data_IF_376903622977
#
_entry.id   IF_376903622977
#
_cell.length_a   1.000
_cell.length_b   1.000
_cell.length_c   1.000
_cell.angle_alpha   90.00
_cell.angle_beta   90.00
_cell.angle_gamma   90.00
#
_symmetry.space_group_name_H-M   'P 1'
#
loop_
_entity.id
_entity.type
_entity.pdbx_description
1 polymer ?
#
# COMPACT_ATOMS: atom_id res chain seq x y z
N UNK A 1 -27.73 -47.86 42.19
CA UNK A 1 -26.53 -46.83 42.83
C UNK A 1 -25.30 -47.52 42.47
N UNK A 2 -24.53 -46.91 41.61
CA UNK A 2 -23.36 -47.45 41.21
C UNK A 2 -22.48 -45.71 40.87
N UNK A 3 -21.43 -44.76 41.46
CA UNK A 3 -20.86 -44.10 40.62
C UNK A 3 -20.09 -44.47 39.96
N UNK A 4 -19.54 -43.80 38.84
CA UNK A 4 -17.90 -44.01 38.13
C UNK A 4 -18.00 -42.25 37.68
N UNK A 5 -17.62 -41.31 38.23
CA UNK A 5 -16.16 -40.80 38.33
C UNK A 5 -15.96 -40.67 36.70
N UNK A 6 -15.81 -38.87 36.86
CA UNK A 6 -15.51 -37.68 36.02
C UNK A 6 -13.84 -38.10 35.14
N UNK A 7 -13.78 -38.29 34.01
CA UNK A 7 -12.26 -37.09 33.77
C UNK A 7 -11.86 -36.54 32.95
N UNK A 8 -11.98 -35.44 33.63
CA UNK A 8 -11.63 -34.21 33.14
C UNK A 8 -9.93 -33.93 32.97
N UNK A 9 -10.33 -34.10 31.41
CA UNK A 9 -8.38 -33.83 30.90
C UNK A 9 -8.41 -32.34 30.69
N UNK A 10 -7.42 -32.17 31.40
CA UNK A 10 -7.09 -30.38 30.93
C UNK A 10 -5.92 -30.43 30.09
N UNK A 11 -6.22 -30.23 29.01
CA UNK A 11 -5.08 -29.41 28.12
C UNK A 11 -4.31 -28.58 28.14
N UNK A 12 -3.19 -28.62 29.35
CA UNK A 12 -2.13 -27.60 29.24
C UNK A 12 -1.77 -27.16 27.80
N UNK A 13 -2.22 -26.37 27.36
CA UNK A 13 -1.45 -25.50 25.87
C UNK A 13 -0.17 -24.72 26.80
N UNK A 14 0.87 -25.53 26.38
CA UNK A 14 1.92 -25.00 26.60
C UNK A 14 2.61 -23.88 25.50
N UNK A 15 1.98 -22.26 26.43
CA UNK A 15 2.63 -21.36 24.98
C UNK A 15 3.77 -21.67 24.91
N UNK A 16 4.91 -21.97 24.06
CA UNK A 16 6.02 -21.38 23.76
C UNK A 16 6.29 -19.83 23.46
N UNK A 17 6.11 -18.78 24.46
CA UNK A 17 6.98 -17.54 24.08
C UNK A 17 8.11 -17.71 23.36
N UNK A 18 8.42 -17.99 22.26
CA UNK A 18 9.47 -17.78 21.26
C UNK A 18 9.83 -15.82 21.53
N UNK A 19 10.49 -15.42 22.54
CA UNK A 19 10.75 -14.31 22.60
C UNK A 19 12.04 -14.12 21.14
N UNK A 20 10.99 -13.43 19.67
CA UNK A 20 12.02 -13.33 18.59
C UNK A 20 13.17 -12.32 19.21
N UNK A 21 14.22 -12.90 18.95
CA UNK A 21 15.50 -12.07 19.58
C UNK A 21 15.38 -11.12 18.83
N UNK A 22 15.43 -9.79 19.68
CA UNK A 22 15.72 -8.40 19.45
C UNK A 22 16.47 -8.25 18.75
N UNK A 23 16.67 -7.67 17.03
CA UNK A 23 17.87 -7.78 16.35
C UNK A 23 18.93 -6.86 17.03
N UNK A 24 20.02 -6.83 17.29
CA UNK A 24 21.15 -6.44 17.93
C UNK A 24 21.61 -5.18 16.77
N UNK A 25 20.81 -5.19 15.92
CA UNK A 25 21.40 -3.99 14.13
C UNK A 25 20.45 -3.26 14.08
N UNK A 26 19.67 -2.39 15.21
CA UNK A 26 18.66 -1.11 14.98
C UNK A 26 19.71 -0.38 14.60
N UNK A 27 20.37 -0.10 13.60
CA UNK A 27 21.16 0.83 13.12
C UNK A 27 19.97 1.97 12.45
N UNK A 28 19.27 2.51 12.93
CA UNK A 28 18.50 3.35 12.42
C UNK A 28 18.98 4.20 11.88
N UNK A 29 19.05 4.15 10.33
CA UNK A 29 19.71 5.11 9.20
C UNK A 29 19.58 6.12 9.66
N UNK A 30 20.14 6.54 10.78
CA UNK A 30 20.47 8.15 11.20
C UNK A 30 21.38 8.52 10.16
N UNK A 31 20.85 9.79 9.24
CA UNK A 31 21.73 10.04 8.51
C UNK A 31 23.25 10.77 8.67
N UNK A 32 24.19 11.08 8.42
CA UNK A 32 25.55 11.88 8.35
C UNK A 32 25.20 13.07 7.88
N UNK A 33 24.50 14.22 7.99
CA UNK A 33 24.31 14.86 7.77
C UNK A 33 25.26 16.21 7.56
N UNK A 34 26.63 15.53 8.26
CA UNK A 34 28.14 15.98 8.16
C UNK A 34 28.48 16.56 6.76
N UNK A 35 28.15 15.34 5.67
CA UNK A 35 28.99 15.03 4.57
C UNK A 35 28.04 15.64 3.69
N UNK A 36 26.91 16.11 3.94
CA UNK A 36 25.81 16.70 3.06
C UNK A 36 25.27 18.18 3.33
N UNK A 37 26.52 18.92 2.38
CA UNK A 37 26.32 20.52 3.18
C UNK A 37 25.71 21.70 1.85
N UNK A 38 25.43 22.67 2.81
CA UNK A 38 24.70 23.62 1.92
C UNK A 38 25.21 24.54 0.33
N UNK A 39 26.52 24.01 0.28
CA UNK A 39 26.72 24.48 -1.21
C UNK A 39 26.45 23.91 -2.18
N UNK A 40 25.48 22.68 -1.94
CA UNK A 40 25.64 21.66 -3.23
C UNK A 40 24.10 20.71 -2.43
N UNK A 41 23.03 20.68 -2.04
CA UNK A 41 21.98 20.12 -1.91
C UNK A 41 21.67 18.65 -2.69
N UNK A 42 22.51 17.85 -2.62
CA UNK A 42 22.36 17.04 -3.19
C UNK A 42 22.17 16.06 -2.40
N UNK A 43 20.43 15.71 -2.26
CA UNK A 43 20.09 14.75 -2.63
C UNK A 43 20.99 13.64 -3.57
N UNK A 44 20.94 12.03 -3.29
CA UNK A 44 21.63 11.12 -4.32
C UNK A 44 20.64 11.09 -5.05
N UNK A 45 20.83 10.36 -6.05
CA UNK A 45 20.20 9.78 -7.64
C UNK A 45 18.61 9.50 -7.13
N UNK A 46 17.27 9.97 -7.35
CA UNK A 46 16.52 10.19 -7.09
C UNK A 46 15.60 7.96 -6.88
N UNK A 47 15.20 7.85 -6.36
CA UNK A 47 14.86 6.11 -6.14
C UNK A 47 14.09 5.13 -7.51
N UNK A 48 14.73 4.37 -7.94
CA UNK A 48 14.29 4.03 -9.20
C UNK A 48 12.86 3.27 -8.94
N UNK A 49 12.38 3.13 -9.75
CA UNK A 49 10.85 2.01 -10.03
C UNK A 49 11.02 0.89 -9.82
N UNK A 50 12.53 0.45 -10.40
CA UNK A 50 13.06 -1.04 -10.18
C UNK A 50 13.58 -1.32 -8.67
N UNK A 51 14.07 0.10 -7.95
CA UNK A 51 14.66 -0.41 -6.86
C UNK A 51 13.14 -0.33 -6.03
N UNK A 52 12.03 0.12 -6.02
CA UNK A 52 11.17 -0.50 -5.08
C UNK A 52 10.39 -1.16 -5.51
N UNK A 53 10.69 -1.36 -6.92
CA UNK A 53 9.70 -3.31 -7.01
C UNK A 53 10.35 -4.32 -5.89
N UNK A 54 11.81 -4.22 -6.48
CA UNK A 54 12.77 -5.32 -5.40
C UNK A 54 12.78 -5.55 -4.34
N UNK A 55 12.34 -3.97 -3.77
CA UNK A 55 12.21 -3.67 -2.24
C UNK A 55 11.02 -4.30 -1.67
N UNK A 56 10.00 -3.99 -2.85
CA UNK A 56 8.63 -4.37 -1.80
C UNK A 56 8.10 -6.12 -2.18
N UNK A 57 9.11 -6.82 -2.91
CA UNK A 57 9.37 -7.95 -3.24
C UNK A 57 10.29 -8.80 -2.06
N UNK A 58 11.32 -7.98 -1.35
CA UNK A 58 11.98 -8.69 -0.89
C UNK A 58 11.26 -8.72 0.90
N UNK A 59 10.25 -7.52 1.00
CA UNK A 59 9.99 -7.35 2.65
C UNK A 59 8.71 -7.80 2.88
N UNK A 60 8.12 -7.10 1.57
CA UNK A 60 6.33 -7.10 1.35
C UNK A 60 5.98 -8.63 0.57
N UNK A 61 6.40 -9.93 0.39
CA UNK A 61 6.30 -10.79 -0.47
C UNK A 61 4.69 -11.10 -0.74
N UNK A 62 3.76 -11.16 0.23
CA UNK A 62 2.60 -11.18 0.03
C UNK A 62 1.92 -10.05 -0.76
N UNK A 63 1.98 -10.35 -1.97
CA UNK A 63 1.79 -9.19 -2.89
C UNK A 63 -0.10 -9.66 -3.25
N UNK A 64 -0.96 -10.21 -2.96
CA UNK A 64 -2.29 -10.93 -2.96
C UNK A 64 -2.79 -9.96 -1.78
N UNK A 65 -2.12 -9.14 -1.09
CA UNK A 65 -2.53 -8.46 -0.08
C UNK A 65 -2.39 -7.23 0.21
N UNK A 66 -2.10 -6.42 -1.22
CA UNK A 66 -2.06 -4.91 -1.76
C UNK A 66 -3.16 -4.31 -1.74
N UNK A 67 -3.40 -3.00 -1.20
CA UNK A 67 -4.10 -2.43 -1.55
C UNK A 67 -3.77 -0.72 -1.68
N UNK A 68 -4.88 -0.41 -2.23
CA UNK A 68 -4.30 0.88 -3.26
C UNK A 68 -5.73 1.66 -2.72
N UNK A 69 -5.36 2.98 -2.54
CA UNK A 69 -6.48 4.41 -2.37
C UNK A 69 -6.65 5.29 -3.36
N UNK A 70 -7.34 6.27 -3.17
CA UNK A 70 -7.58 7.52 -4.23
C UNK A 70 -8.40 8.53 -3.25
N UNK A 71 -8.24 9.65 -3.47
CA UNK A 71 -9.34 10.95 -3.05
C UNK A 71 -9.57 10.88 -1.62
N UNK A 72 -8.24 11.10 -0.73
CA UNK A 72 -8.42 10.90 0.50
C UNK A 72 -8.83 9.87 1.23
N UNK A 73 -8.64 8.82 1.07
CA UNK A 73 -9.31 7.38 1.63
C UNK A 73 -8.38 6.37 2.31
N UNK A 74 -7.56 6.99 2.58
CA UNK A 74 -6.66 6.45 3.41
C UNK A 74 -6.76 5.67 4.78
N UNK A 75 -7.49 6.48 5.35
CA UNK A 75 -8.44 6.02 6.68
C UNK A 75 -9.30 5.23 6.37
N UNK A 76 -9.99 4.68 4.93
CA UNK A 76 -10.78 3.29 5.03
C UNK A 76 -9.86 2.38 4.68
N UNK A 77 -9.02 2.43 4.09
CA UNK A 77 -7.73 1.07 4.01
C UNK A 77 -6.90 0.65 4.82
N UNK A 78 -6.48 1.80 5.93
CA UNK A 78 -6.05 1.39 7.47
C UNK A 78 -7.07 0.98 8.42
N UNK A 79 -8.76 1.54 8.28
CA UNK A 79 -9.83 0.41 9.46
C UNK A 79 -10.20 -0.41 8.74
N UNK A 80 -9.89 -1.09 7.16
CA UNK A 80 -9.91 -2.19 6.32
C UNK A 80 -8.96 -3.11 6.72
N UNK A 81 -7.46 -2.93 6.98
CA UNK A 81 -6.67 -3.51 7.43
C UNK A 81 -6.74 -3.55 9.10
N UNK A 82 -7.28 -2.89 9.83
CA UNK A 82 -7.20 -2.90 11.65
C UNK A 82 -8.28 -4.20 11.59
N UNK A 83 -8.98 -4.81 10.52
CA UNK A 83 -9.93 -5.74 10.42
C UNK A 83 -10.03 -7.00 9.77
N UNK A 84 -8.66 -6.62 9.25
CA UNK A 84 -8.06 -7.85 8.16
C UNK A 84 -6.75 -8.11 8.35
N UNK A 85 -6.38 -8.38 9.13
CA UNK A 85 -4.87 -8.28 9.56
C UNK A 85 -3.95 -9.02 8.43
N UNK A 86 -2.90 -8.10 7.98
CA UNK A 86 -1.52 -8.82 6.88
C UNK A 86 -2.41 -8.28 5.10
N UNK A 87 -2.69 -7.99 5.50
CA UNK A 87 -3.24 -6.45 4.56
C UNK A 87 -2.42 -5.58 4.73
N UNK A 88 -1.82 -4.79 3.35
CA UNK A 88 -0.59 -3.53 3.41
C UNK A 88 -1.20 -2.60 2.41
N UNK A 89 -1.10 -1.17 2.70
CA UNK A 89 -1.14 -0.18 1.78
C UNK A 89 0.17 0.31 1.47
N UNK A 90 -0.22 2.17 0.92
CA UNK A 90 1.25 2.64 0.70
C UNK A 90 2.05 3.00 2.29
N UNK A 91 1.73 3.32 3.28
CA UNK A 91 1.93 3.97 4.43
C UNK A 91 2.61 2.31 5.38
N UNK A 92 2.42 1.21 5.17
CA UNK A 92 2.90 0.27 5.77
C UNK A 92 4.35 -0.12 5.03
N UNK A 93 4.11 0.55 3.98
CA UNK A 93 5.57 0.23 2.51
C UNK A 93 6.46 0.82 2.78
N UNK A 94 6.18 2.69 2.78
CA UNK A 94 6.91 3.64 2.42
C UNK A 94 6.54 4.51 3.60
N UNK A 95 6.63 4.55 4.44
CA UNK A 95 5.84 5.97 5.69
C UNK A 95 6.98 5.11 6.84
N UNK A 96 8.22 6.19 6.78
CA UNK A 96 9.48 5.57 8.27
C UNK A 96 8.78 5.73 9.15
N UNK A 97 7.62 6.09 9.70
CA UNK A 97 7.10 5.72 10.83
C UNK A 97 5.97 5.05 11.03
N UNK A 98 5.85 3.80 10.22
CA UNK A 98 4.93 3.01 10.09
C UNK A 98 5.50 1.90 10.00
N UNK A 99 6.19 1.56 8.84
CA UNK A 99 6.90 0.55 8.23
C UNK A 99 8.09 -0.04 8.59
N UNK A 100 7.65 -1.19 8.83
CA UNK A 100 8.99 -1.97 9.74
C UNK A 100 10.67 -2.01 8.61
N UNK A 101 10.13 -1.67 7.56
CA UNK A 101 11.82 -2.29 6.80
C UNK A 101 11.72 -0.69 6.25
N UNK A 102 11.20 0.34 5.91
CA UNK A 102 11.63 1.21 5.19
C UNK A 102 12.86 2.24 5.63
N UNK A 103 12.73 2.53 7.00
CA UNK A 103 13.96 3.36 7.55
C UNK A 103 15.31 2.33 7.96
N UNK A 104 15.09 0.43 7.41
CA UNK A 104 16.81 -0.11 7.58
C UNK A 104 16.78 -0.30 6.74
N UNK A 105 16.17 -0.43 5.28
CA UNK A 105 15.85 -1.38 4.23
C UNK A 105 15.50 0.05 2.93
N UNK A 106 15.90 0.55 3.59
CA UNK A 106 16.32 2.02 2.28
C UNK A 106 17.11 1.65 1.46
N UNK A 107 17.08 1.62 0.07
CA UNK A 107 17.99 0.99 -0.93
C UNK A 107 19.63 2.21 -0.54
N UNK A 108 20.32 1.39 0.17
CA UNK A 108 21.47 2.42 0.08
C UNK A 108 21.96 2.91 -1.60
N UNK A 109 22.64 4.05 -1.51
CA UNK A 109 23.16 4.40 -2.76
C UNK A 109 23.66 3.88 -3.27
N UNK A 110 23.84 3.30 -4.94
CA UNK A 110 24.53 2.45 -5.91
C UNK A 110 26.06 2.90 -5.56
N UNK A 111 26.12 4.41 -5.36
CA UNK A 111 27.90 4.31 -5.01
C UNK A 111 28.65 4.57 -3.69
N UNK A 112 27.34 3.83 -2.76
CA UNK A 112 28.00 3.70 -1.13
C UNK A 112 27.79 5.21 -0.82
N UNK A 113 27.31 6.58 -1.20
CA UNK A 113 27.15 7.84 -0.67
C UNK A 113 26.18 7.24 0.34
N UNK A 114 26.54 8.19 1.57
CA UNK A 114 25.78 8.30 3.03
C UNK A 114 24.51 9.53 2.68
N UNK A 115 24.38 9.79 1.62
CA UNK A 115 23.39 10.91 1.02
C UNK A 115 22.33 10.58 1.11
N UNK A 116 20.84 11.32 1.79
CA UNK A 116 19.56 10.88 1.35
C UNK A 116 19.15 10.60 -0.27
N UNK A 117 18.45 10.09 -0.41
CA UNK A 117 18.03 9.56 -1.92
C UNK A 117 16.79 10.17 -1.98
N UNK A 118 15.86 11.24 -2.72
CA UNK A 118 14.63 11.34 -2.77
C UNK A 118 13.75 10.61 -3.58
N UNK A 119 12.65 10.29 -2.53
CA UNK A 119 11.47 9.48 -2.24
C UNK A 119 11.05 10.07 -4.15
N UNK A 120 9.82 8.95 -4.37
CA UNK A 120 9.40 9.31 -5.61
C UNK A 120 8.05 8.40 -6.12
N UNK A 121 7.12 9.28 -5.00
CA UNK A 121 5.43 8.91 -5.12
C UNK A 121 5.29 8.61 -6.57
N UNK A 122 5.69 8.67 -7.38
CA UNK A 122 5.36 8.41 -9.11
C UNK A 122 5.71 7.18 -9.06
N UNK A 123 6.87 6.46 -9.01
CA UNK A 123 8.06 5.56 -9.29
C UNK A 123 7.41 4.20 -8.14
N UNK A 124 7.18 5.16 -6.60
CA UNK A 124 6.38 4.27 -6.08
C UNK A 124 5.60 3.53 -5.87
N UNK A 125 4.28 3.52 -6.46
CA UNK A 125 2.79 3.64 -6.83
C UNK A 125 3.15 2.66 -7.77
N UNK A 126 3.79 3.18 -8.55
CA UNK A 126 3.63 2.17 -10.24
C UNK A 126 4.65 0.85 -9.73
N UNK A 127 5.14 0.62 -8.95
CA UNK A 127 5.92 -0.24 -8.32
C UNK A 127 4.97 -1.12 -7.27
N UNK A 128 4.28 -0.36 -6.57
CA UNK A 128 3.48 -1.06 -5.69
C UNK A 128 1.98 -2.02 -6.98
N UNK A 129 1.65 -0.99 -7.89
CA UNK A 129 0.49 -1.39 -9.42
C UNK A 129 1.22 -2.80 -9.55
N UNK A 130 2.77 -2.89 -10.13
CA UNK A 130 3.44 -4.08 -10.82
C UNK A 130 3.47 -4.95 -10.28
N UNK A 131 3.64 -5.02 -8.81
CA UNK A 131 4.07 -6.31 -7.92
C UNK A 131 2.57 -6.93 -7.41
N UNK A 132 1.37 -5.71 -7.69
CA UNK A 132 0.36 -6.53 -6.78
C UNK A 132 -0.20 -7.39 -7.47
N UNK A 133 -0.69 -8.46 -7.10
CA UNK A 133 -1.20 -10.03 -7.55
C UNK A 133 -2.54 -10.18 -7.18
N UNK A 134 -3.01 -11.58 -7.73
CA UNK A 134 -4.29 -11.67 -7.21
C UNK A 134 -5.72 -10.94 -7.29
N UNK A 135 -6.40 -10.88 -5.70
CA UNK A 135 -7.43 -9.75 -5.88
C UNK A 135 -6.94 -8.29 -5.44
N UNK A 136 -6.55 -7.23 -6.38
CA UNK A 136 -6.39 -5.74 -5.64
C UNK A 136 -7.37 -5.26 -5.31
N UNK A 137 -6.98 -4.84 -4.10
CA UNK A 137 -8.45 -3.82 -2.89
C UNK A 137 -8.01 -2.29 -3.30
N UNK A 138 -9.13 -1.70 -3.99
CA UNK A 138 -8.95 -0.37 -4.07
C UNK A 138 -9.94 0.27 -3.02
N UNK A 139 -9.68 1.84 -2.71
CA UNK A 139 -10.58 2.59 -1.81
C UNK A 139 -10.52 3.52 -2.62
N UNK A 140 -11.87 4.38 -2.45
CA UNK A 140 -12.06 6.21 -2.66
C UNK A 140 -11.54 6.09 -4.67
N UNK A 141 -11.58 4.97 -5.44
CA UNK A 141 -11.31 5.26 -6.62
C UNK A 141 -11.75 4.75 -7.78
N UNK A 142 -12.84 4.46 -7.82
CA UNK A 142 -14.26 3.87 -8.80
C UNK A 142 -14.91 5.04 -9.62
N UNK A 143 -14.78 5.99 -8.96
CA UNK A 143 -15.32 7.48 -9.72
C UNK A 143 -14.60 8.02 -10.94
N UNK A 144 -12.90 7.31 -11.17
CA UNK A 144 -12.22 7.75 -11.98
C UNK A 144 -12.67 7.55 -13.47
N UNK A 145 -13.80 6.86 -13.47
CA UNK A 145 -14.24 6.51 -15.26
C UNK A 145 -15.32 7.69 -15.42
N UNK A 146 -16.28 8.27 -14.13
CA UNK A 146 -17.17 8.77 -14.27
C UNK A 146 -16.95 10.04 -14.15
N UNK A 147 -15.36 10.33 -13.62
CA UNK A 147 -14.99 12.13 -13.04
C UNK A 147 -13.48 12.19 -13.88
N UNK A 148 -12.98 11.30 -14.84
CA UNK A 148 -11.86 11.52 -15.98
C UNK A 148 -10.43 10.84 -14.98
N UNK A 149 -9.38 10.53 -15.33
CA UNK A 149 -8.24 10.55 -15.06
C UNK A 149 -7.63 11.43 -14.71
N UNK A 150 -8.16 11.67 -13.59
CA UNK A 150 -6.85 12.90 -12.67
C UNK A 150 -6.54 12.50 -11.53
N UNK A 151 -6.86 11.33 -10.92
CA UNK A 151 -6.70 10.94 -9.63
C UNK A 151 -4.81 10.01 -10.03
N UNK A 152 -4.09 10.15 -8.69
CA UNK A 152 -2.81 9.30 -9.12
C UNK A 152 -3.55 7.71 -9.68
N UNK A 153 -4.36 6.80 -8.89
CA UNK A 153 -4.65 5.29 -9.11
C UNK A 153 -4.82 5.48 -10.72
N UNK A 154 -5.63 6.67 -11.19
CA UNK A 154 -6.02 7.03 -12.69
C UNK A 154 -4.91 6.84 -13.81
N UNK A 155 -3.68 7.76 -13.23
CA UNK A 155 -2.77 8.28 -14.37
C UNK A 155 -1.59 7.32 -14.37
N UNK A 156 -1.62 6.82 -12.72
CA UNK A 156 0.00 5.99 -12.93
C UNK A 156 -0.23 4.39 -12.30
N UNK A 157 -1.60 4.10 -11.57
CA UNK A 157 -1.73 2.61 -11.39
C UNK A 157 -2.18 1.91 -11.75
N UNK A 158 -3.52 2.19 -12.57
CA UNK A 158 -4.63 1.61 -13.06
C UNK A 158 -3.96 0.73 -14.63
N UNK A 159 -3.18 1.07 -15.50
CA UNK A 159 -2.83 0.42 -16.51
C UNK A 159 -1.77 -0.76 -15.94
N UNK A 160 -1.29 -0.49 -14.84
CA UNK A 160 -0.16 -1.08 -14.83
C UNK A 160 -0.72 -1.96 -14.16
N UNK A 161 -1.98 -2.38 -12.98
CA UNK A 161 -2.95 -3.13 -12.79
C UNK A 161 -3.82 -3.65 -14.35
N UNK A 162 -3.91 -3.30 -14.83
CA UNK A 162 -4.52 -3.85 -16.43
C UNK A 162 -3.36 -5.06 -17.23
N UNK A 163 -2.37 -4.14 -17.02
CA UNK A 163 -0.90 -4.96 -17.24
C UNK A 163 -0.80 -6.38 -17.23
N UNK A 164 -1.02 -6.09 -15.35
CA UNK A 164 -0.61 -7.71 -14.41
C UNK A 164 -2.14 -8.28 -14.73
N UNK A 165 -3.39 -8.06 -14.77
CA UNK A 165 -4.23 -8.90 -15.30
C UNK A 165 -4.20 -9.45 -16.75
N UNK A 166 -3.63 -8.80 -17.87
CA UNK A 166 -3.19 -9.40 -18.58
C UNK A 166 -2.40 -10.49 -19.14
N UNK A 167 -0.82 -10.17 -17.85
CA UNK A 167 -0.48 -11.66 -17.44
C UNK A 167 -0.70 -12.03 -16.83
N UNK A 168 -1.96 -12.24 -16.05
CA UNK A 168 -2.41 -13.61 -15.44
C UNK A 168 -1.83 -13.66 -14.08
N UNK A 169 -1.26 -12.29 -13.80
CA UNK A 169 -0.47 -12.71 -11.90
C UNK A 169 -1.83 -11.59 -11.24
N UNK A 170 -2.88 -10.78 -12.12
CA UNK A 170 -4.08 -10.19 -11.27
C UNK A 170 -4.93 -10.90 -11.65
N UNK A 171 -6.02 -10.84 -11.08
CA UNK A 171 -7.56 -11.37 -11.34
C UNK A 171 -8.41 -10.29 -12.22
N UNK A 172 -8.62 -9.65 -10.86
CA UNK A 172 -9.21 -8.23 -11.22
C UNK A 172 -8.85 -7.17 -10.44
N UNK A 173 -9.14 -5.77 -10.44
CA UNK A 173 -9.27 -4.87 -9.46
C UNK A 173 -10.83 -4.90 -8.66
N UNK A 174 -10.59 -4.69 -7.19
CA UNK A 174 -11.96 -4.78 -6.83
C UNK A 174 -11.73 -3.27 -6.02
N UNK A 175 -13.08 -2.56 -6.28
CA UNK A 175 -13.29 -1.63 -6.04
C UNK A 175 -14.22 -1.94 -4.97
N UNK A 176 -14.11 -1.13 -3.30
CA UNK A 176 -14.42 -1.62 -2.02
C UNK A 176 -15.83 -0.39 -2.18
N UNK A 177 -17.04 -1.23 -1.19
CA UNK A 177 -17.75 0.19 -0.65
C UNK A 177 -17.26 0.78 0.34
N UNK A 178 -17.20 2.52 0.66
CA UNK A 178 -17.11 2.92 1.18
C UNK A 178 -17.19 2.82 2.61
N UNK A 179 -16.17 2.99 4.18
CA UNK A 179 -15.85 2.39 4.80
C UNK A 179 -15.81 0.70 5.13
N UNK A 180 -16.01 0.20 4.03
CA UNK A 180 -15.55 -1.42 4.41
C UNK A 180 -14.94 -1.89 5.17
N UNK A 181 -15.29 -2.72 6.07
CA UNK A 181 -14.74 -3.42 7.09
C UNK A 181 -14.15 -4.89 6.44
N UNK A 182 -15.26 -5.31 5.52
CA UNK A 182 -14.83 -6.59 5.21
C UNK A 182 -14.27 -7.10 3.57
N UNK A 183 -13.79 -7.92 3.27
CA UNK A 183 -13.75 -8.48 2.06
C UNK A 183 -15.10 -8.67 0.68
N UNK A 184 -15.89 -8.49 1.75
CA UNK A 184 -17.60 -8.97 1.02
C UNK A 184 -18.29 -7.78 0.44
N UNK A 185 -17.51 -6.61 1.32
CA UNK A 185 -18.25 -5.18 1.04
C UNK A 185 -17.68 -4.65 -0.14
N UNK A 186 -18.18 -4.96 -1.61
CA UNK A 186 -17.58 -4.74 -2.97
C UNK A 186 -18.15 -4.07 -3.37
N UNK A 187 -18.44 -2.74 -4.44
CA UNK A 187 -19.17 -1.74 -4.95
C UNK A 187 -18.77 -2.06 -6.65
N UNK A 188 -17.37 -2.73 -6.96
CA UNK A 188 -17.73 -2.57 -7.60
C UNK A 188 -15.90 -3.56 -8.05
N UNK A 189 -16.01 -4.74 -9.51
CA UNK A 189 -15.32 -5.27 -10.23
C UNK A 189 -15.01 -4.40 -11.29
N UNK A 190 -13.69 -4.20 -11.80
CA UNK A 190 -13.11 -3.99 -13.15
C UNK A 190 -12.11 -4.73 -13.42
N UNK A 191 -12.36 -5.13 -14.88
CA UNK A 191 -11.56 -6.14 -15.37
C UNK A 191 -10.30 -5.54 -16.34
N UNK A 192 -9.58 -6.81 -17.32
CA UNK A 192 -8.66 -6.25 -18.24
C UNK A 192 -9.05 -4.46 -19.20
N UNK A 193 -10.00 -4.87 -19.74
CA UNK A 193 -10.82 -3.75 -20.71
C UNK A 193 -10.86 -2.49 -19.76
N UNK A 194 -11.03 -2.51 -18.64
CA UNK A 194 -11.51 -1.23 -17.84
C UNK A 194 -13.00 -1.11 -17.76
N UNK A 195 -13.78 -2.62 -18.17
CA UNK A 195 -15.48 -2.52 -17.64
C UNK A 195 -15.32 -2.78 -16.32
N UNK A 196 -16.10 -1.81 -15.66
CA UNK A 196 -16.79 -1.90 -14.40
C UNK A 196 -17.81 -2.76 -14.18
N UNK A 197 -18.34 -3.83 -12.88
CA UNK A 197 -19.41 -4.52 -12.66
C UNK A 197 -19.86 -4.27 -11.62
N UNK A 198 -20.56 -3.74 -10.90
CA UNK A 198 -21.29 -3.22 -10.07
C UNK A 198 -21.82 -4.67 -9.31
N UNK A 199 -21.92 -4.56 -8.30
CA UNK A 199 -22.65 -5.71 -7.47
C UNK A 199 -23.74 -5.49 -6.99
N UNK A 200 -24.75 -5.98 -6.61
CA UNK A 200 -25.89 -6.08 -7.22
C UNK A 200 -26.76 -5.19 -5.92
N UNK A 201 -27.31 -3.73 -6.41
CA UNK A 201 -27.64 -2.59 -5.77
C UNK A 201 -26.82 -1.59 -5.78
N UNK A 202 -25.77 -1.35 -6.59
CA UNK A 202 -25.26 -0.05 -6.86
C UNK A 202 -24.99 -0.20 -8.05
N UNK A 203 -24.33 1.05 -8.46
CA UNK A 203 -24.30 1.74 -9.80
C UNK A 203 -22.70 2.69 -10.09
N UNK A 204 -22.75 2.85 -11.11
CA UNK A 204 -21.93 3.85 -12.20
C UNK A 204 -21.24 5.40 -11.39
N UNK A 205 -22.50 5.75 -10.66
CA UNK A 205 -22.77 7.45 -9.96
C UNK A 205 -22.42 7.18 -8.71
N UNK A 206 -22.08 5.62 -8.46
CA UNK A 206 -22.17 5.52 -6.96
C UNK A 206 -19.99 6.46 -6.23
N UNK A 207 -20.38 7.42 -5.72
CA UNK A 207 -19.19 7.46 -4.93
C UNK A 207 -18.33 6.75 -3.64
N UNK A 208 -17.50 6.18 -3.91
CA UNK A 208 -16.98 5.60 -2.53
C UNK A 208 -15.49 6.05 -1.95
N UNK A 209 -15.36 7.66 -2.17
CA UNK A 209 -14.37 8.18 -1.86
C UNK A 209 -14.77 8.82 -0.70
N UNK A 210 -13.76 8.96 0.64
CA UNK A 210 -13.84 9.73 1.80
C UNK A 210 -13.35 11.42 1.39
N UNK A 211 -12.98 11.63 0.60
CA UNK A 211 -12.11 12.54 -0.02
C UNK A 211 -13.09 13.29 -1.14
N UNK A 212 -13.16 14.34 -1.94
CA UNK A 212 -13.53 14.95 -2.65
C UNK A 212 -12.31 14.42 -3.70
N UNK A 213 -12.15 13.40 -5.02
CA UNK A 213 -11.87 12.64 -6.26
C UNK A 213 -11.39 13.51 -6.92
N UNK A 214 -9.96 13.66 -7.12
CA UNK A 214 -9.44 14.96 -8.13
C UNK A 214 -9.14 16.01 -7.38
N UNK A 215 -8.65 15.79 -6.02
CA UNK A 215 -8.31 17.13 -5.12
C UNK A 215 -7.08 17.51 -5.87
N UNK A 216 -6.21 18.30 -6.49
CA UNK A 216 -4.82 19.08 -6.86
C UNK A 216 -4.17 19.34 -5.75
N UNK A 217 -5.19 20.09 -4.19
CA UNK A 217 -4.80 20.91 -3.58
C UNK A 217 -3.11 20.28 -2.66
N UNK A 218 -2.58 19.11 -2.97
CA UNK A 218 -1.63 18.87 -2.40
C UNK A 218 -0.18 18.65 -3.20
N UNK A 219 -0.58 18.93 -4.93
CA UNK A 219 0.15 18.65 -5.90
C UNK A 219 0.27 20.11 -6.31
N UNK A 220 2.06 20.28 -6.64
CA UNK A 220 2.89 21.12 -6.78
C UNK A 220 3.24 21.37 -8.46
N UNK A 221 2.99 20.24 -9.18
CA UNK A 221 2.73 19.64 -10.44
C UNK A 221 1.58 19.23 -11.36
N UNK A 222 0.39 19.91 -11.91
CA UNK A 222 -0.33 19.39 -11.91
C UNK A 222 -0.17 18.91 -13.81
N UNK A 223 -0.92 17.48 -14.41
CA UNK A 223 -2.25 17.65 -14.00
C UNK A 223 -2.86 16.24 -12.96
N UNK A 224 -1.74 15.28 -12.44
CA UNK A 224 -2.34 14.62 -11.14
C UNK A 224 -1.99 14.58 -9.79
N UNK A 225 -3.60 14.14 -9.39
CA UNK A 225 -4.23 15.06 -8.49
C UNK A 225 -4.43 13.69 -7.54
N UNK A 226 -4.82 13.89 -6.19
CA UNK A 226 -4.86 12.70 -5.07
C UNK A 226 -3.35 12.21 -4.94
N UNK A 227 -2.26 12.68 -4.82
CA UNK A 227 -1.31 12.17 -4.87
C UNK A 227 -1.55 11.25 -3.19
N UNK A 228 -1.08 10.05 -2.72
CA UNK A 228 -0.69 9.22 -1.62
C UNK A 228 0.07 10.53 -1.01
N UNK A 229 -0.01 10.66 0.80
CA UNK A 229 0.56 11.44 1.79
C UNK A 229 1.53 11.17 1.44
N UNK A 230 2.34 11.55 1.02
CA UNK A 230 3.86 11.23 1.36
C UNK A 230 4.27 12.24 2.67
N UNK A 231 4.09 11.18 3.80
CA UNK A 231 4.31 11.84 5.36
C UNK A 231 5.21 12.96 5.14
N UNK A 232 4.24 13.97 5.86
CA UNK A 232 5.31 15.11 6.31
C UNK A 232 6.28 14.90 7.28
N UNK A 233 7.37 14.65 6.91
CA UNK A 233 8.64 14.17 8.26
C UNK A 233 9.75 15.49 7.65
N UNK A 234 9.18 16.70 7.66
CA UNK A 234 10.50 17.40 7.70
C UNK A 234 9.66 18.63 9.68
#
# INVERSE_FOLDING_TARGET
>A
MKLTSYLSSVLAFSTLVCAIPVSPYGKALTPRADECTDENPHYGTQITEQEYIDYLKKYYPNTDKYMLYSANSDNQAFNFQSSNAGYFYYEDFFNAGVSQHYAEAFPPHPDNSECWRMDDGEASSIAIAKVASGDVIVFGAVEWQTKGPKSFFATKEVDKLRDSIRAGTLSKITHMLKDATTREEVLATEDVDGKQSFTDGHSAGESNASGTFGDCTTTLDPPTCDIPSQGGGH
#
